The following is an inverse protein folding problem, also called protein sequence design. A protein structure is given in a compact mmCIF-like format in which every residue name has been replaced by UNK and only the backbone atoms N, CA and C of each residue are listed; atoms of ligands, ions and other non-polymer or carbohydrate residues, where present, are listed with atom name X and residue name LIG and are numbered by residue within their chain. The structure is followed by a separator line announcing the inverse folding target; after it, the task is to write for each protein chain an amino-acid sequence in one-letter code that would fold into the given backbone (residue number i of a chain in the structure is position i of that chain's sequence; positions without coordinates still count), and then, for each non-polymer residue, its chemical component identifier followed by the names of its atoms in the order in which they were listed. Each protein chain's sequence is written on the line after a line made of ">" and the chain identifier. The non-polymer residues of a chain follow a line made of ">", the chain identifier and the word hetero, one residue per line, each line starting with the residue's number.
data_IF_868584087634
#
_entry.id   IF_868584087634
#
_cell.length_a   1.000
_cell.length_b   1.000
_cell.length_c   1.000
_cell.angle_alpha   90.00
_cell.angle_beta   90.00
_cell.angle_gamma   90.00
#
_symmetry.space_group_name_H-M   'P 1'
#
loop_
_entity.id
_entity.type
_entity.pdbx_description
1 polymer ?
#
# COMPACT_ATOMS: atom_id res chain seq x y z
N UNK A 1 24.08 48.88 27.59
CA UNK A 1 23.63 48.23 27.85
C UNK A 1 23.37 47.86 27.58
N UNK A 2 23.23 48.40 27.22
CA UNK A 2 22.46 47.50 26.79
C UNK A 2 21.76 47.08 26.78
N UNK A 3 22.27 47.63 26.77
CA UNK A 3 21.08 46.60 26.46
C UNK A 3 20.60 45.91 26.14
N UNK A 4 20.88 46.15 25.85
CA UNK A 4 20.31 45.08 25.66
C UNK A 4 20.13 44.57 25.35
N UNK A 5 20.81 44.42 25.22
CA UNK A 5 19.96 43.72 24.73
C UNK A 5 19.39 43.08 24.95
N UNK A 6 19.52 43.27 24.70
CA UNK A 6 18.43 42.85 24.18
C UNK A 6 18.05 42.78 24.22
N UNK A 7 17.94 43.46 23.59
CA UNK A 7 17.82 43.03 23.03
C UNK A 7 17.81 42.72 21.84
N UNK A 8 18.51 42.79 22.43
CA UNK A 8 18.78 42.08 21.18
C UNK A 8 18.19 41.56 21.26
N UNK A 9 17.92 41.73 21.22
CA UNK A 9 17.59 40.87 20.78
C UNK A 9 16.88 40.73 20.54
N UNK A 10 16.57 41.13 20.03
CA UNK A 10 16.11 41.28 19.44
C UNK A 10 15.91 40.98 18.92
N UNK A 11 15.71 41.37 18.69
CA UNK A 11 15.49 41.74 17.90
C UNK A 11 15.09 41.55 17.53
N UNK A 12 14.61 41.74 17.97
CA UNK A 12 14.87 41.98 17.78
C UNK A 12 14.45 41.92 16.29
N UNK A 13 14.78 42.61 16.58
CA UNK A 13 15.27 42.43 15.06
C UNK A 13 15.62 40.89 15.19
N UNK A 14 15.11 40.46 13.59
CA UNK A 14 15.97 38.94 13.29
C UNK A 14 16.92 38.91 13.14
N UNK A 15 17.60 37.87 13.34
CA UNK A 15 19.17 37.63 13.11
C UNK A 15 18.96 37.49 11.79
N UNK A 16 19.86 37.27 10.88
CA UNK A 16 20.16 36.70 9.12
C UNK A 16 20.01 34.99 9.43
N UNK A 17 19.99 34.48 10.13
CA UNK A 17 19.77 32.53 10.38
C UNK A 17 18.24 32.28 10.70
N UNK A 18 17.47 33.79 10.74
CA UNK A 18 16.23 33.11 11.47
C UNK A 18 15.51 32.66 9.97
N UNK A 19 16.09 33.75 9.14
CA UNK A 19 15.84 33.75 7.62
C UNK A 19 16.33 32.87 6.68
N UNK A 20 17.04 32.41 7.12
CA UNK A 20 17.21 31.07 6.25
C UNK A 20 16.48 29.81 7.04
N UNK A 21 16.41 29.58 8.56
CA UNK A 21 15.99 28.75 9.07
C UNK A 21 14.44 28.55 8.38
N UNK A 22 13.63 29.80 8.29
CA UNK A 22 12.42 29.91 7.65
C UNK A 22 12.43 29.45 6.95
N UNK A 23 13.31 29.68 5.35
CA UNK A 23 13.46 29.41 4.34
C UNK A 23 13.61 27.54 3.86
N UNK A 24 14.67 26.88 4.77
CA UNK A 24 15.04 25.95 5.16
C UNK A 24 13.49 25.26 5.62
N UNK A 25 12.21 25.68 6.90
CA UNK A 25 11.53 24.40 6.93
C UNK A 25 10.60 25.34 5.79
N UNK A 26 10.10 26.09 5.08
CA UNK A 26 9.36 26.19 3.57
C UNK A 26 9.61 25.13 2.80
N UNK A 27 10.94 24.90 2.27
CA UNK A 27 11.33 24.04 1.22
C UNK A 27 11.13 22.49 2.11
N UNK A 28 11.00 22.37 3.33
CA UNK A 28 10.99 20.77 3.64
C UNK A 28 9.38 20.48 3.81
N UNK A 29 8.79 21.33 4.24
CA UNK A 29 7.73 21.22 4.04
C UNK A 29 7.04 20.64 2.66
N UNK A 30 7.40 21.73 1.59
CA UNK A 30 7.54 21.71 0.31
C UNK A 30 7.37 20.13 -0.05
N UNK A 31 8.53 19.56 0.38
CA UNK A 31 8.85 18.27 0.54
C UNK A 31 8.16 17.44 0.86
N UNK A 32 7.54 17.17 1.54
CA UNK A 32 7.27 16.90 2.67
C UNK A 32 5.61 16.36 2.06
N UNK A 33 4.92 17.58 1.56
CA UNK A 33 3.82 17.69 1.22
C UNK A 33 3.63 16.95 -0.52
N UNK A 34 5.21 17.05 -0.94
CA UNK A 34 5.29 16.19 -2.58
C UNK A 34 5.30 14.77 -2.59
N UNK A 35 6.05 14.13 -1.09
CA UNK A 35 6.09 12.83 -0.59
C UNK A 35 5.04 12.32 -0.40
N UNK A 36 3.59 12.97 0.49
CA UNK A 36 2.24 13.03 0.48
C UNK A 36 1.48 12.61 -0.35
N UNK A 37 1.54 13.27 -1.21
CA UNK A 37 0.83 13.59 -2.32
C UNK A 37 1.70 12.02 -3.03
N UNK A 38 2.64 11.64 -3.54
CA UNK A 38 2.82 10.65 -4.03
C UNK A 38 2.37 9.75 -3.47
N UNK A 39 1.89 9.70 -2.03
CA UNK A 39 1.67 8.40 -1.57
C UNK A 39 0.54 8.15 -1.75
N UNK A 40 -0.51 9.10 -1.35
CA UNK A 40 -2.13 9.24 -1.95
C UNK A 40 -2.03 8.74 -3.32
N UNK A 41 -1.35 8.83 -4.05
CA UNK A 41 -1.11 8.62 -5.66
C UNK A 41 -1.17 7.52 -5.96
N UNK A 42 0.02 6.68 -4.95
CA UNK A 42 0.33 5.40 -5.06
C UNK A 42 -0.56 4.51 -4.45
N UNK A 43 -1.30 4.56 -3.67
CA UNK A 43 -2.39 4.26 -2.51
C UNK A 43 -3.22 3.94 -3.45
N UNK A 44 -3.93 5.09 -4.17
CA UNK A 44 -4.95 5.07 -5.13
C UNK A 44 -4.61 3.91 -6.77
N UNK A 45 -3.57 4.06 -6.96
CA UNK A 45 -3.52 3.54 -8.20
C UNK A 45 -3.45 1.83 -7.82
N UNK A 46 -2.56 1.54 -6.61
CA UNK A 46 -2.68 0.17 -5.92
C UNK A 46 -4.49 -0.02 -5.67
N UNK A 47 -5.33 0.03 -5.13
CA UNK A 47 -6.95 0.46 -4.94
C UNK A 47 -7.40 0.03 -6.39
N UNK A 48 -6.83 0.58 -7.55
CA UNK A 48 -7.45 0.29 -8.83
C UNK A 48 -6.82 -0.66 -9.73
N UNK A 49 -5.75 -1.09 -9.35
CA UNK A 49 -5.36 -2.00 -9.33
C UNK A 49 -5.63 -3.67 -9.10
N UNK A 50 -5.65 -3.41 -7.94
CA UNK A 50 -5.83 -4.35 -6.58
C UNK A 50 -7.26 -4.67 -6.87
N UNK A 51 -8.37 -3.60 -7.37
CA UNK A 51 -10.14 -3.65 -6.85
C UNK A 51 -10.38 -4.81 -8.10
N UNK A 52 -10.04 -5.08 -9.18
CA UNK A 52 -10.45 -6.72 -9.47
C UNK A 52 -10.33 -7.74 -8.88
N UNK A 53 -9.29 -7.76 -8.44
CA UNK A 53 -8.28 -9.02 -7.83
C UNK A 53 -9.29 -9.17 -6.86
N UNK A 54 -9.42 -8.07 -5.74
CA UNK A 54 -9.94 -8.38 -4.94
C UNK A 54 -11.52 -8.69 -5.13
N UNK A 55 -12.49 -8.19 -6.42
CA UNK A 55 -13.65 -8.34 -6.07
C UNK A 55 -13.54 -10.14 -6.27
N UNK A 56 -13.06 -10.38 -7.45
CA UNK A 56 -12.98 -11.96 -8.33
C UNK A 56 -12.62 -12.84 -6.69
N UNK A 57 -11.81 -12.57 -5.66
CA UNK A 57 -11.31 -12.92 -4.47
C UNK A 57 -12.82 -13.21 -4.00
N UNK A 58 -13.56 -12.33 -3.79
CA UNK A 58 -14.77 -12.24 -3.03
C UNK A 58 -16.07 -13.11 -3.20
N UNK A 59 -16.12 -12.69 -4.74
CA UNK A 59 -16.88 -13.49 -5.38
C UNK A 59 -16.62 -15.40 -5.26
N UNK A 60 -15.42 -15.25 -5.41
CA UNK A 60 -14.84 -16.80 -4.99
C UNK A 60 -15.45 -17.14 -3.50
N UNK A 61 -14.99 -15.88 -2.44
CA UNK A 61 -15.13 -16.94 -1.32
C UNK A 61 -16.87 -17.35 -1.48
N UNK A 62 -17.67 -16.26 -1.65
CA UNK A 62 -19.33 -16.55 -1.95
C UNK A 62 -19.73 -18.22 -2.47
N UNK A 63 -18.52 -18.36 -3.46
CA UNK A 63 -19.03 -20.36 -4.20
C UNK A 63 -18.42 -20.62 -3.20
N UNK A 64 -17.52 -20.52 -2.16
CA UNK A 64 -16.73 -21.47 -1.86
C UNK A 64 -17.94 -22.00 -0.51
N UNK A 65 -18.61 -21.28 -0.20
CA UNK A 65 -20.03 -21.21 1.11
C UNK A 65 -19.02 -21.77 2.39
N UNK A 66 -19.82 -23.31 2.84
CA UNK A 66 -18.84 -23.58 3.63
C UNK A 66 -17.86 -24.38 3.98
N UNK A 67 -17.02 -24.42 2.51
CA UNK A 67 -16.10 -25.58 2.04
C UNK A 67 -14.75 -24.72 2.81
N UNK A 68 -14.74 -23.27 2.93
CA UNK A 68 -13.79 -22.31 3.02
C UNK A 68 -13.90 -20.93 3.26
N UNK A 69 -13.20 -20.09 3.50
CA UNK A 69 -13.48 -18.68 3.87
C UNK A 69 -11.98 -17.83 3.28
N UNK A 70 -12.62 -16.97 2.67
CA UNK A 70 -11.16 -16.01 2.19
C UNK A 70 -11.20 -14.97 2.42
N UNK A 71 -9.90 -13.97 3.14
CA UNK A 71 -9.85 -12.83 3.32
C UNK A 71 -9.04 -12.15 2.88
N UNK A 72 -9.39 -11.18 2.64
CA UNK A 72 -8.36 -10.15 1.80
C UNK A 72 -7.95 -9.00 2.31
N UNK A 73 -6.75 -8.78 2.90
CA UNK A 73 -6.14 -7.63 3.07
C UNK A 73 -4.93 -6.78 2.40
N UNK A 74 -5.29 -5.25 2.53
CA UNK A 74 -4.53 -4.37 1.57
C UNK A 74 -5.62 -3.95 0.34
N UNK A 75 -4.65 -3.39 -0.05
CA UNK A 75 -3.26 -2.58 -0.36
C UNK A 75 -2.97 -1.87 0.21
N UNK A 76 -1.47 -1.97 1.11
CA UNK A 76 -1.22 -1.50 2.33
C UNK A 76 0.50 -1.48 1.57
N UNK A 77 1.25 0.06 2.65
CA UNK A 77 2.06 0.13 2.07
C UNK A 77 3.39 -0.77 2.97
N UNK A 78 4.36 -0.83 2.13
CA UNK A 78 5.74 -1.98 2.22
C UNK A 78 6.93 -1.59 1.99
N UNK A 79 7.42 -0.72 2.25
CA UNK A 79 8.55 0.07 2.05
C UNK A 79 8.21 0.88 0.76
N UNK A 80 9.20 0.29 -0.56
CA UNK A 80 8.56 1.22 -1.40
C UNK A 80 7.19 0.37 -2.59
N UNK A 81 6.37 -0.32 -1.65
CA UNK A 81 5.57 -0.94 -2.46
C UNK A 81 4.57 -0.85 -1.82
N UNK A 82 3.40 -1.29 -2.42
CA UNK A 82 2.03 -2.11 -2.01
C UNK A 82 1.71 -2.94 -2.07
N UNK A 83 1.48 -3.65 -0.91
CA UNK A 83 0.93 -5.13 -1.14
C UNK A 83 -0.07 -5.50 -0.51
N UNK A 84 -0.84 -6.58 -0.84
CA UNK A 84 -1.68 -7.40 -0.51
C UNK A 84 -1.97 -8.09 -0.19
N UNK A 85 -2.81 -9.04 0.53
CA UNK A 85 -2.64 -10.50 1.09
C UNK A 85 -4.67 -11.75 0.94
N UNK A 86 -4.19 -12.37 0.13
CA UNK A 86 -5.32 -13.14 0.31
C UNK A 86 -5.14 -14.23 1.48
N UNK A 87 -6.14 -14.52 2.21
CA UNK A 87 -5.75 -15.56 3.39
C UNK A 87 -7.00 -17.04 3.61
N UNK A 88 -7.01 -17.90 3.12
CA UNK A 88 -8.06 -18.99 3.49
C UNK A 88 -8.06 -19.91 4.04
N UNK A 89 -8.93 -19.99 4.83
CA UNK A 89 -9.11 -20.87 5.91
C UNK A 89 -10.06 -21.78 5.36
N UNK A 90 -9.84 -22.80 5.84
CA UNK A 90 -10.33 -24.36 6.14
C UNK A 90 -11.53 -24.73 6.93
N UNK A 91 -12.42 -25.46 6.69
CA UNK A 91 -13.01 -25.78 7.90
C UNK A 91 -13.03 -26.49 9.28
N UNK A 92 -11.68 -27.42 8.39
CA UNK A 92 -10.57 -28.01 9.30
C UNK A 92 -9.20 -27.61 10.39
N UNK A 93 -9.48 -26.21 10.02
CA UNK A 93 -8.29 -25.00 10.71
C UNK A 93 -7.36 -24.82 9.89
N UNK A 94 -7.12 -25.64 8.78
CA UNK A 94 -6.26 -25.14 8.21
C UNK A 94 -5.73 -23.99 7.04
N UNK A 95 -4.69 -23.15 7.10
CA UNK A 95 -5.19 -21.60 6.64
C UNK A 95 -3.85 -21.88 5.19
N UNK A 96 -3.95 -20.59 4.19
CA UNK A 96 -2.61 -20.50 3.68
C UNK A 96 -3.05 -19.32 2.87
N UNK A 97 -1.82 -18.42 3.04
CA UNK A 97 -1.80 -17.15 2.24
C UNK A 97 -0.95 -16.86 1.16
N UNK A 98 -1.54 -16.14 0.73
CA UNK A 98 -1.09 -15.81 -0.78
C UNK A 98 -0.68 -14.31 -0.81
N UNK A 99 0.52 -13.90 -1.28
CA UNK A 99 0.70 -12.12 -1.30
C UNK A 99 0.93 -11.85 -2.24
N UNK A 100 0.37 -10.58 -2.78
CA UNK A 100 0.17 -9.73 -3.99
C UNK A 100 1.21 -8.37 -3.52
N UNK A 101 2.21 -8.29 -4.64
CA UNK A 101 3.15 -7.05 -4.77
C UNK A 101 2.64 -6.17 -5.89
N UNK A 102 2.00 -4.58 -5.62
CA UNK A 102 1.42 -3.92 -6.70
C UNK A 102 2.21 -3.16 -7.14
N UNK A 103 2.59 -3.16 -8.76
CA UNK A 103 3.36 -2.19 -9.54
C UNK A 103 2.61 -1.03 -9.91
N UNK A 104 3.34 -0.78 -11.05
CA UNK A 104 2.78 0.75 -11.43
C UNK A 104 1.85 -0.06 -12.79
N UNK A 105 2.24 -1.37 -13.36
CA UNK A 105 0.95 -1.59 -14.22
C UNK A 105 0.51 -2.72 -13.71
N UNK A 106 0.42 -2.83 -12.65
CA UNK A 106 -0.20 -4.46 -12.34
C UNK A 106 -0.19 -5.11 -11.05
N UNK A 107 0.30 -6.59 -11.22
CA UNK A 107 0.45 -7.28 -9.54
C UNK A 107 1.16 -8.50 -10.19
N UNK A 108 2.31 -8.30 -9.21
CA UNK A 108 2.80 -9.59 -8.67
C UNK A 108 2.30 -11.10 -8.13
N UNK A 109 2.25 -11.88 -8.69
CA UNK A 109 1.44 -12.95 -7.74
C UNK A 109 2.63 -14.49 -7.62
N UNK A 110 2.90 -14.92 -6.44
CA UNK A 110 3.78 -15.64 -6.13
C UNK A 110 5.15 -15.58 -7.32
N UNK A 111 5.25 -13.96 -6.97
CA UNK A 111 6.68 -13.33 -7.99
C UNK A 111 6.29 -13.81 -9.81
N UNK A 112 5.17 -13.92 -10.45
CA UNK A 112 5.37 -13.95 -11.62
C UNK A 112 4.18 -12.74 -11.84
N UNK A 113 4.70 -11.34 -12.76
CA UNK A 113 3.81 -10.56 -12.78
C UNK A 113 3.14 -10.43 -13.79
N UNK A 114 2.07 -10.00 -13.62
CA UNK A 114 0.30 -9.99 -14.65
C UNK A 114 0.45 -8.45 -14.59
N UNK A 115 -0.24 -7.74 -15.86
CA UNK A 115 -0.42 -6.61 -15.86
C UNK A 115 -1.84 -6.64 -16.08
N UNK A 116 -2.40 -5.61 -16.31
CA UNK A 116 -3.91 -5.53 -16.06
C UNK A 116 -4.57 -6.16 -16.92
N UNK A 117 -4.34 -6.16 -18.10
CA UNK A 117 -4.97 -7.14 -19.54
C UNK A 117 -4.29 -8.78 -19.48
N UNK A 118 -4.04 -9.18 -18.43
CA UNK A 118 -3.70 -10.50 -17.98
C UNK A 118 -4.46 -10.87 -17.03
N UNK A 119 -4.84 -9.74 -16.40
CA UNK A 119 -5.88 -10.69 -14.82
C UNK A 119 -6.59 -12.16 -15.35
N UNK A 120 -7.10 -11.93 -16.22
CA UNK A 120 -8.02 -13.73 -17.00
C UNK A 120 -7.16 -14.59 -16.77
N UNK A 121 -5.86 -14.39 -16.77
CA UNK A 121 -5.00 -15.62 -16.06
C UNK A 121 -4.31 -15.61 -14.69
N UNK A 122 -4.22 -14.13 -14.34
CA UNK A 122 -3.85 -14.74 -13.00
C UNK A 122 -5.67 -15.41 -12.30
N UNK A 123 -7.01 -14.31 -12.06
CA UNK A 123 -7.82 -15.43 -12.00
C UNK A 123 -7.67 -16.60 -12.11
N UNK A 124 -7.33 -17.56 -12.69
CA UNK A 124 -7.12 -18.69 -13.40
C UNK A 124 -6.27 -19.56 -12.22
N UNK A 125 -5.20 -18.73 -12.14
CA UNK A 125 -4.33 -19.16 -11.54
C UNK A 125 -4.44 -19.16 -10.16
N UNK A 126 -5.14 -18.18 -9.26
CA UNK A 126 -5.57 -17.92 -8.37
C UNK A 126 -6.94 -19.06 -8.06
N UNK A 127 -7.56 -19.34 -9.12
CA UNK A 127 -8.77 -20.79 -9.01
C UNK A 127 -7.80 -22.05 -8.76
N UNK A 128 -7.08 -21.67 -9.69
CA UNK A 128 -6.35 -23.44 -9.59
C UNK A 128 -5.86 -23.34 -7.92
N UNK A 129 -4.87 -22.38 -7.90
CA UNK A 129 -4.53 -22.89 -6.09
C UNK A 129 -5.06 -22.58 -5.17
N UNK A 130 -6.51 -22.42 -5.31
CA UNK A 130 -7.51 -22.27 -4.19
C UNK A 130 -7.56 -24.00 -4.48
N UNK A 131 -8.51 -24.41 -5.14
CA UNK A 131 -9.03 -25.70 -5.57
C UNK A 131 -7.70 -26.58 -5.18
N UNK A 132 -6.48 -26.54 -5.42
CA UNK A 132 -5.57 -27.31 -5.07
C UNK A 132 -5.27 -27.11 -3.65
N UNK A 133 -5.71 -26.46 -2.69
CA UNK A 133 -5.68 -26.25 -1.69
C UNK A 133 -6.49 -27.00 -0.72
N UNK A 134 -7.83 -26.39 -1.25
CA UNK A 134 -8.70 -28.04 -1.02
C UNK A 134 -8.93 -29.18 -1.01
N UNK A 135 -7.98 -29.25 -1.99
CA UNK A 135 -8.44 -30.57 -2.59
C UNK A 135 -6.85 -31.95 -1.95
N UNK A 136 -6.60 -30.90 -0.71
CA UNK A 136 -5.22 -31.47 -0.15
C UNK A 136 -5.88 -31.62 1.25
N UNK A 137 -6.31 -30.97 1.50
CA UNK A 137 -6.91 -30.78 3.12
C UNK A 137 -7.28 -32.48 3.64
#
# INVERSE_FOLDING_TARGET
>A
MPPTDSERTKNEEMPPDADEFKEELQRLARVTKSRNDERVHASEQALRLFGPIREFLLRFNEALGEFGKIEVAGPYPVGKYQHATATITAPNGRVVSWEFVLSESGVSYQRIPYELSEYSRLESQLKSDVVSFLEKL
#
